data_IF_747903736125
#
_entry.id   IF_747903736125
#
_cell.length_a   1.000
_cell.length_b   1.000
_cell.length_c   1.000
_cell.angle_alpha   90.00
_cell.angle_beta   90.00
_cell.angle_gamma   90.00
#
_symmetry.space_group_name_H-M   'P 1'
#
loop_
_entity.id
_entity.type
_entity.pdbx_description
1 polymer ?
#
# COMPACT_ATOMS: atom_id res chain seq x y z
N UNK A 1 -17.55 -4.32 -18.34
CA UNK A 1 -17.78 -4.15 -16.66
C UNK A 1 -16.17 -4.29 -16.78
N UNK A 2 -15.29 -3.77 -16.09
CA UNK A 2 -13.46 -3.47 -15.65
C UNK A 2 -13.15 -4.52 -14.56
N UNK A 3 -12.37 -5.60 -15.12
CA UNK A 3 -11.74 -6.21 -14.37
C UNK A 3 -10.90 -5.75 -12.61
N UNK A 4 -11.54 -5.88 -12.58
CA UNK A 4 -10.63 -5.51 -10.97
C UNK A 4 -9.36 -6.88 -10.63
N UNK A 5 -8.31 -5.84 -11.39
CA UNK A 5 -6.99 -6.49 -11.73
C UNK A 5 -6.44 -6.63 -10.11
N UNK A 6 -5.29 -6.99 -9.70
CA UNK A 6 -4.30 -7.72 -8.38
C UNK A 6 -4.70 -6.14 -7.76
N UNK A 7 -4.40 -5.98 -6.01
CA UNK A 7 -3.99 -4.69 -5.78
C UNK A 7 -2.51 -4.70 -5.97
N UNK A 8 -1.74 -3.34 -5.94
CA UNK A 8 -0.56 -2.80 -6.52
C UNK A 8 0.06 -2.10 -5.66
N UNK A 9 0.68 -2.16 -4.51
CA UNK A 9 1.46 -1.27 -4.28
C UNK A 9 2.91 -1.08 -4.97
N UNK A 10 2.76 0.40 -5.56
CA UNK A 10 4.75 0.99 -6.10
C UNK A 10 4.83 2.07 -5.29
N UNK A 11 6.11 2.36 -5.30
CA UNK A 11 7.18 3.20 -5.12
C UNK A 11 7.07 4.30 -5.39
N UNK A 12 7.68 5.36 -5.73
CA UNK A 12 7.94 6.78 -6.29
C UNK A 12 8.63 6.43 -7.54
N UNK A 13 10.03 5.67 -7.11
CA UNK A 13 10.88 4.88 -8.20
C UNK A 13 10.36 4.71 -9.30
N UNK A 14 9.22 4.02 -9.17
CA UNK A 14 8.47 3.30 -10.56
C UNK A 14 7.62 4.56 -11.30
N UNK A 15 7.08 4.95 -10.38
CA UNK A 15 6.10 6.14 -11.02
C UNK A 15 6.78 7.47 -11.75
N UNK A 16 7.77 7.97 -11.20
CA UNK A 16 8.57 8.43 -12.11
C UNK A 16 9.01 8.26 -13.29
N UNK A 17 9.66 7.01 -13.46
CA UNK A 17 10.21 6.17 -14.34
C UNK A 17 9.59 6.13 -15.78
N UNK A 18 7.45 6.08 -14.93
CA UNK A 18 6.35 5.55 -16.44
C UNK A 18 6.48 7.40 -16.99
N UNK A 19 6.05 7.29 -18.16
CA UNK A 19 4.91 8.33 -18.69
C UNK A 19 3.62 8.15 -18.47
N UNK A 20 2.89 9.12 -19.18
CA UNK A 20 1.06 9.42 -18.49
C UNK A 20 0.65 8.26 -19.45
N UNK A 21 0.82 7.68 -20.92
CA UNK A 21 0.29 6.77 -21.46
C UNK A 21 0.91 4.86 -20.59
N UNK A 22 1.99 5.14 -20.07
CA UNK A 22 2.45 3.63 -19.12
C UNK A 22 1.16 3.75 -17.88
N UNK A 23 1.78 4.92 -17.09
CA UNK A 23 0.92 4.88 -16.30
C UNK A 23 -0.65 4.58 -16.26
N UNK A 24 -1.31 4.97 -17.84
CA UNK A 24 -2.73 5.12 -18.10
C UNK A 24 -2.82 3.14 -18.03
N UNK A 25 -2.04 2.73 -18.30
CA UNK A 25 -2.00 1.30 -18.67
C UNK A 25 -1.86 -0.02 -17.31
N UNK A 26 -0.54 0.91 -16.24
CA UNK A 26 -0.78 0.10 -14.95
C UNK A 26 -2.17 0.48 -14.52
N UNK A 27 -2.95 1.22 -14.66
CA UNK A 27 -3.65 1.32 -13.43
C UNK A 27 -5.27 1.06 -14.43
N UNK A 28 -5.08 0.49 -15.73
CA UNK A 28 -6.25 -0.24 -16.23
C UNK A 28 -6.20 -1.74 -15.95
N UNK A 29 -5.18 -2.13 -15.38
CA UNK A 29 -4.85 -3.77 -15.37
C UNK A 29 -4.45 -3.96 -13.71
N UNK A 30 -3.99 -2.97 -12.95
CA UNK A 30 -3.76 -2.97 -11.50
C UNK A 30 -4.63 -2.05 -10.80
N UNK A 31 -4.88 -2.20 -9.86
CA UNK A 31 -6.13 -1.74 -8.59
C UNK A 31 -4.67 -1.06 -7.65
N UNK A 32 -4.53 0.44 -7.78
CA UNK A 32 -3.38 0.82 -7.03
C UNK A 32 -3.72 1.13 -5.17
N UNK A 33 -2.92 0.48 -4.74
CA UNK A 33 -2.67 0.99 -3.24
C UNK A 33 -1.79 1.97 -2.94
N UNK A 34 -2.37 3.29 -2.63
CA UNK A 34 -1.20 4.43 -2.24
C UNK A 34 -0.59 4.26 -0.43
N UNK A 35 0.08 4.18 -0.37
CA UNK A 35 0.38 4.22 1.22
C UNK A 35 1.03 5.59 1.24
N UNK A 36 0.75 5.73 2.88
CA UNK A 36 0.93 7.25 3.18
C UNK A 36 2.30 8.21 2.82
N UNK A 37 3.53 6.86 3.01
CA UNK A 37 4.69 6.85 2.55
C UNK A 37 4.89 7.40 0.84
N UNK A 38 4.30 6.97 0.12
CA UNK A 38 4.10 7.16 -1.14
C UNK A 38 4.04 9.12 -1.17
N UNK A 39 2.84 9.45 -0.53
CA UNK A 39 2.22 11.00 -0.36
C UNK A 39 3.43 11.74 -0.10
N UNK A 40 4.27 11.21 0.74
CA UNK A 40 5.25 12.01 2.09
C UNK A 40 6.36 11.66 1.15
N UNK A 41 6.30 11.18 0.13
CA UNK A 41 7.88 10.91 -0.58
C UNK A 41 7.62 12.09 -2.03
N UNK A 42 6.10 11.91 -2.36
CA UNK A 42 6.09 12.86 -3.57
C UNK A 42 6.04 14.16 -2.81
N UNK A 43 4.95 14.77 -1.79
CA UNK A 43 5.36 16.16 -1.42
C UNK A 43 7.04 16.15 -0.62
N UNK A 44 7.46 15.44 -0.58
CA UNK A 44 9.34 15.69 -0.29
C UNK A 44 10.18 16.28 -1.55
N UNK A 45 9.29 15.91 -2.88
CA UNK A 45 10.16 17.02 -3.82
C UNK A 45 9.79 18.41 -3.98
N UNK A 46 8.65 18.92 -3.21
CA UNK A 46 8.48 20.39 -3.08
C UNK A 46 9.59 20.85 -2.33
N UNK A 47 10.13 20.92 -1.42
CA UNK A 47 11.34 21.13 -0.76
C UNK A 47 12.65 20.45 -1.71
N UNK A 48 12.93 20.18 -2.62
CA UNK A 48 14.04 19.92 -3.33
C UNK A 48 14.54 21.11 -4.36
N UNK A 49 15.61 21.62 -4.51
CA UNK A 49 16.34 22.62 -4.93
C UNK A 49 15.91 22.18 -6.75
N UNK A 50 15.59 22.96 -7.43
CA UNK A 50 15.38 22.53 -8.68
C UNK A 50 16.26 21.85 -9.57
N UNK A 51 16.23 21.34 -10.24
CA UNK A 51 17.04 20.53 -11.25
C UNK A 51 16.87 20.52 -12.20
N UNK A 52 16.93 21.48 -13.47
CA UNK A 52 17.46 22.10 -14.51
C UNK A 52 15.93 22.83 -14.47
N UNK A 53 15.29 23.00 -15.63
CA UNK A 53 13.74 23.84 -15.99
C UNK A 53 12.76 23.81 -15.29
N UNK A 54 12.53 22.23 -15.05
CA UNK A 54 11.48 22.28 -13.95
C UNK A 54 11.04 22.66 -12.41
N UNK A 55 10.03 22.77 -12.29
CA UNK A 55 9.68 23.71 -10.94
C UNK A 55 9.74 22.48 -10.33
N UNK A 56 9.82 22.23 -8.86
CA UNK A 56 9.20 21.29 -7.75
C UNK A 56 7.76 21.31 -8.12
N UNK A 57 6.96 21.72 -8.08
CA UNK A 57 5.34 21.98 -8.29
C UNK A 57 5.11 21.29 -9.47
N UNK A 58 5.87 21.43 -10.41
CA UNK A 58 5.55 21.05 -11.70
C UNK A 58 6.30 19.14 -11.80
N UNK A 59 6.85 19.07 -10.72
CA UNK A 59 8.00 17.46 -10.79
C UNK A 59 6.26 17.03 -9.76
N UNK A 60 6.23 17.28 -8.47
CA UNK A 60 4.97 16.91 -8.26
C UNK A 60 3.88 16.75 -8.81
N UNK A 61 2.96 17.78 -9.14
CA UNK A 61 1.63 17.74 -10.16
C UNK A 61 1.77 16.37 -11.16
N UNK A 62 3.06 16.19 -11.54
CA UNK A 62 3.45 15.51 -12.79
C UNK A 62 3.66 14.48 -12.11
N UNK A 63 3.52 13.98 -10.62
CA UNK A 63 3.76 12.53 -10.58
C UNK A 63 2.32 12.11 -10.20
N UNK A 64 1.68 13.35 -9.83
CA UNK A 64 -0.11 13.05 -9.28
C UNK A 64 -0.65 12.96 -10.17
N UNK A 65 -0.44 13.29 -11.38
CA UNK A 65 -0.88 13.26 -13.03
C UNK A 65 -0.77 11.81 -13.04
N UNK A 66 -0.09 10.77 -12.90
CA UNK A 66 -0.05 9.64 -13.32
C UNK A 66 0.02 8.76 -12.49
N UNK A 67 -1.21 8.98 -11.33
CA UNK A 67 -2.26 8.75 -10.17
C UNK A 67 -3.32 9.13 -10.64
N UNK A 68 -3.96 8.10 -11.53
CA UNK A 68 -5.69 8.31 -12.07
C UNK A 68 -6.47 7.85 -10.71
N UNK A 69 -7.86 9.01 -10.61
CA UNK A 69 -8.61 8.50 -9.85
C UNK A 69 -9.43 7.41 -9.68
N UNK A 70 -9.43 6.61 -10.64
CA UNK A 70 -10.22 4.99 -10.76
C UNK A 70 -9.58 4.29 -10.75
N UNK A 71 -9.50 3.15 -9.47
CA UNK A 71 -9.13 2.09 -9.18
C UNK A 71 -7.79 2.40 -8.15
N UNK A 72 -7.54 3.24 -7.56
CA UNK A 72 -6.67 3.93 -6.51
C UNK A 72 -7.08 4.26 -5.41
N UNK A 73 -6.51 2.79 -4.19
CA UNK A 73 -7.03 3.63 -3.20
C UNK A 73 -6.25 3.75 -2.12
N UNK A 74 -6.12 4.50 -0.82
CA UNK A 74 -5.41 5.07 -0.23
C UNK A 74 -5.70 4.30 1.10
N UNK A 75 -4.32 3.25 2.05
CA UNK A 75 -4.61 2.94 2.56
C UNK A 75 -4.41 3.73 4.52
N UNK A 76 -5.23 3.62 5.70
CA UNK A 76 -4.73 3.94 6.64
C UNK A 76 -3.11 3.82 6.66
N UNK A 77 -2.87 4.85 7.39
CA UNK A 77 -1.81 4.75 8.01
C UNK A 77 -1.66 3.77 9.20
N UNK A 78 -0.35 2.47 9.33
CA UNK A 78 -0.11 1.40 9.58
C UNK A 78 -0.05 2.24 11.38
N UNK A 79 0.72 3.23 11.53
CA UNK A 79 0.61 3.38 13.27
C UNK A 79 -0.67 3.11 14.05
N UNK A 80 -1.76 4.01 13.02
CA UNK A 80 -3.37 3.88 13.43
C UNK A 80 -3.53 2.43 13.88
N UNK A 81 -3.22 1.60 12.68
CA UNK A 81 -3.58 -0.14 12.33
C UNK A 81 -3.08 -0.75 13.19
N UNK A 82 -2.05 -0.58 13.55
CA UNK A 82 -0.57 -1.08 14.95
C UNK A 82 -1.70 -0.98 16.04
N UNK A 83 -2.13 -0.23 16.67
CA UNK A 83 -2.53 0.44 17.25
C UNK A 83 -3.99 -0.02 18.13
N UNK A 84 -4.99 -0.67 16.67
CA UNK A 84 -6.00 -1.00 16.74
C UNK A 84 -5.67 -2.20 16.79
N UNK A 85 -4.66 -3.20 16.14
CA UNK A 85 -4.82 -4.84 16.50
C UNK A 85 -4.41 -5.18 17.59
N UNK A 86 -3.26 -4.27 18.65
CA UNK A 86 -2.86 -4.68 19.73
C UNK A 86 -4.09 -4.41 20.38
N UNK A 87 -4.91 -3.20 20.45
CA UNK A 87 -6.27 -3.26 21.41
C UNK A 87 -7.37 -4.29 21.38
N UNK A 88 -7.15 -5.50 20.16
CA UNK A 88 -7.92 -6.13 19.86
C UNK A 88 -8.96 -5.89 18.39
N UNK A 89 -8.96 -4.79 17.90
CA UNK A 89 -9.53 -4.75 16.44
C UNK A 89 -8.61 -5.31 15.31
N UNK A 90 -8.98 -6.34 14.57
CA UNK A 90 -8.41 -7.43 13.63
C UNK A 90 -7.81 -6.35 12.26
N UNK A 91 -6.83 -6.89 12.19
CA UNK A 91 -5.97 -5.86 10.78
C UNK A 91 -6.02 -7.27 9.74
N UNK A 92 -6.93 -7.35 8.82
CA UNK A 92 -7.29 -8.31 7.77
C UNK A 92 -5.73 -8.59 6.86
N UNK A 93 -4.88 -9.08 7.09
CA UNK A 93 -3.63 -8.97 5.96
C UNK A 93 -4.19 -10.23 4.92
N UNK A 94 -5.14 -9.52 3.92
CA UNK A 94 -5.42 -10.21 2.92
C UNK A 94 -4.92 -9.41 1.60
N UNK A 95 -3.93 -9.27 1.39
CA UNK A 95 -3.61 -8.33 0.36
C UNK A 95 -4.32 -6.98 -0.36
N UNK A 96 -5.11 -6.99 0.45
CA UNK A 96 -6.15 -5.57 0.46
C UNK A 96 -6.26 -4.26 1.83
N UNK A 97 -5.96 -3.11 0.58
CA UNK A 97 -5.82 -2.07 1.30
C UNK A 97 -7.40 -1.55 2.65
N UNK A 98 -6.44 -1.65 3.73
CA UNK A 98 -7.61 -0.76 4.41
C UNK A 98 -8.16 0.32 4.33
N UNK A 99 -9.20 0.68 4.12
CA UNK A 99 -9.41 2.36 3.92
C UNK A 99 -10.07 2.56 4.46
N UNK A 100 -10.40 3.98 5.35
CA UNK A 100 -11.17 5.05 6.13
C UNK A 100 -12.39 5.37 5.83
N UNK A 101 -13.34 5.13 6.55
CA UNK A 101 -14.65 5.36 6.36
C UNK A 101 -15.70 4.47 6.10
N UNK A 102 -16.81 4.47 5.70
CA UNK A 102 -17.55 3.33 5.32
C UNK A 102 -18.93 3.62 6.11
N UNK A 103 -19.37 4.99 5.67
CA UNK A 103 -20.93 5.09 6.19
C UNK A 103 -22.09 4.26 5.89
N UNK A 104 -22.41 3.54 6.80
CA UNK A 104 -23.75 2.26 6.60
C UNK A 104 -24.56 3.10 5.90
N UNK A 105 -25.51 2.91 5.22
CA UNK A 105 -26.63 3.12 4.31
C UNK A 105 -27.95 2.45 4.82
N UNK A 106 -28.83 2.45 5.18
CA UNK A 106 -29.85 2.05 5.16
C UNK A 106 -30.86 2.31 3.71
N UNK A 107 -31.29 1.45 2.43
CA UNK A 107 -32.04 2.12 1.92
C UNK A 107 -33.83 1.77 2.74
N UNK A 108 -34.48 2.42 1.39
CA UNK A 108 -36.40 2.36 1.32
C UNK A 108 -36.66 0.96 1.25
N UNK A 109 -35.66 -0.10 1.28
CA UNK A 109 -36.26 -1.34 0.74
C UNK A 109 -35.34 -2.59 2.37
N UNK A 110 -34.71 -1.56 3.58
CA UNK A 110 -34.29 -1.91 4.64
C UNK A 110 -33.07 -2.61 4.40
N UNK A 111 -32.30 -3.03 2.99
CA UNK A 111 -30.68 -3.49 2.75
C UNK A 111 -29.88 -2.31 3.03
N UNK A 112 -28.97 -2.76 3.74
CA UNK A 112 -28.04 -2.25 3.88
C UNK A 112 -26.59 -1.96 3.21
N UNK A 113 -26.01 -0.91 3.18
CA UNK A 113 -25.36 -0.78 1.92
C UNK A 113 -23.94 0.71 3.13
N UNK A 114 -22.52 0.43 2.29
CA UNK A 114 -21.64 1.02 3.06
C UNK A 114 -21.21 1.96 2.20
N UNK A 115 -21.13 3.80 2.23
CA UNK A 115 -20.71 4.08 1.14
C UNK A 115 -19.36 4.80 2.02
N UNK A 116 -18.13 4.96 0.83
CA UNK A 116 -17.02 5.05 1.14
C UNK A 116 -16.88 6.98 1.07
N UNK A 117 -16.75 7.87 1.52
CA UNK A 117 -16.58 9.13 1.38
C UNK A 117 -15.20 9.18 0.43
N UNK A 118 -14.89 9.91 -0.45
CA UNK A 118 -13.43 10.02 -0.36
C UNK A 118 -12.31 10.38 0.18
N UNK A 119 -11.09 9.74 0.60
CA UNK A 119 -9.71 9.64 1.52
C UNK A 119 -8.91 11.12 1.19
N UNK A 120 -9.08 12.14 2.64
CA UNK A 120 -8.45 13.14 2.36
C UNK A 120 -6.43 13.18 1.50
N UNK A 121 -6.28 11.89 1.49
CA UNK A 121 -5.39 11.63 0.54
C UNK A 121 -5.47 11.61 -1.05
N UNK A 122 -6.17 11.44 -1.33
CA UNK A 122 -7.04 11.25 -2.91
C UNK A 122 -7.43 12.85 -3.49
N UNK A 123 -8.22 13.46 -2.35
CA UNK A 123 -8.48 14.60 -2.75
C UNK A 123 -7.32 15.82 -2.69
N UNK A 124 -6.16 15.79 -1.90
CA UNK A 124 -4.61 16.58 -1.77
C UNK A 124 -4.05 16.05 -3.50
N UNK A 125 -4.01 14.48 -3.87
CA UNK A 125 -3.67 14.17 -5.16
C UNK A 125 -3.70 14.86 -6.31
N UNK A 126 -5.80 15.24 -5.99
CA UNK A 126 -5.91 16.05 -7.38
C UNK A 126 -5.85 17.40 -6.77
N UNK A 127 -5.74 18.38 -6.08
CA UNK A 127 -5.20 19.52 -6.06
C UNK A 127 -4.26 19.63 -6.46
N UNK A 128 -2.68 18.43 -6.31
CA UNK A 128 -1.84 18.39 -7.06
C UNK A 128 -1.42 18.20 -8.50
N UNK A 129 -2.37 17.79 -8.62
CA UNK A 129 -2.89 17.41 -10.35
C UNK A 129 -3.08 18.96 -10.88
N UNK A 130 -3.60 20.46 -10.09
CA UNK A 130 -4.09 21.01 -10.58
C UNK A 130 -3.25 22.41 -10.17
N UNK A 131 -1.76 21.70 -9.46
CA UNK A 131 -0.67 22.87 -8.69
C UNK A 131 -1.29 22.85 -7.11
N UNK A 132 -2.11 22.99 -6.65
CA UNK A 132 -2.75 23.91 -5.60
C UNK A 132 -1.81 22.65 -4.32
N UNK A 133 -1.09 23.58 -3.90
CA UNK A 133 -0.26 22.50 -2.69
C UNK A 133 -0.20 23.59 -0.99
N UNK A 134 -1.55 24.37 -1.01
CA UNK A 134 -2.25 25.46 0.13
C UNK A 134 -2.74 24.60 1.77
N UNK A 135 -2.28 22.91 1.44
CA UNK A 135 -3.59 22.28 2.45
C UNK A 135 -2.50 21.71 3.56
N UNK A 136 -3.09 20.01 3.33
CA UNK A 136 -2.46 19.41 4.46
C UNK A 136 -1.23 19.10 4.62
N UNK A 137 -0.58 19.62 3.25
CA UNK A 137 0.77 19.06 3.15
C UNK A 137 2.01 19.41 4.30
N UNK A 138 1.57 20.44 4.71
CA UNK A 138 2.47 21.03 6.31
C UNK A 138 1.81 20.06 7.26
N UNK A 139 0.95 19.70 7.71
CA UNK A 139 0.70 18.80 8.30
C UNK A 139 0.88 17.03 8.27
N UNK A 140 1.06 16.96 7.40
CA UNK A 140 1.64 15.22 7.12
C UNK A 140 3.54 15.83 6.68
N UNK A 141 3.84 16.63 6.17
CA UNK A 141 5.38 16.91 6.27
C UNK A 141 5.70 17.38 7.63
N UNK A 142 5.27 17.25 8.40
CA UNK A 142 5.80 17.39 10.41
C UNK A 142 5.39 16.41 10.73
N UNK A 143 4.50 15.59 11.13
CA UNK A 143 4.17 14.14 11.46
C UNK A 143 5.09 13.36 10.87
N UNK A 144 5.70 13.47 9.41
CA UNK A 144 6.88 12.72 9.20
C UNK A 144 8.13 13.15 9.77
N UNK A 145 8.47 14.39 9.92
CA UNK A 145 9.60 14.79 10.34
C UNK A 145 9.81 14.43 11.49
N UNK A 146 8.89 13.82 11.90
CA UNK A 146 9.02 13.62 13.95
C UNK A 146 9.02 11.90 13.43
N UNK A 147 8.38 11.22 12.66
CA UNK A 147 8.79 10.06 12.73
C UNK A 147 10.19 9.58 11.90
N UNK A 148 10.85 10.72 11.22
CA UNK A 148 12.32 9.90 10.35
C UNK A 148 13.73 10.67 11.15
N UNK A 149 13.26 11.60 11.91
CA UNK A 149 14.44 12.11 12.73
C UNK A 149 14.92 11.78 14.10
N UNK A 150 14.11 11.07 14.68
CA UNK A 150 14.66 10.15 15.75
C UNK A 150 15.16 8.23 15.53
N UNK A 151 16.03 8.64 14.29
CA UNK A 151 16.60 6.79 14.74
C UNK A 151 17.80 7.40 15.96
N UNK A 152 17.43 7.22 17.24
CA UNK A 152 18.61 7.47 17.84
C UNK A 152 19.22 5.70 18.19
N UNK A 153 20.65 6.07 17.42
CA UNK A 153 21.56 4.77 17.70
C UNK A 153 21.89 4.65 18.73
N UNK A 154 21.78 5.17 19.88
CA UNK A 154 22.11 4.52 21.06
C UNK A 154 20.78 3.93 21.86
N UNK A 155 19.57 4.45 21.45
CA UNK A 155 18.56 3.78 21.88
C UNK A 155 18.79 2.15 21.01
N UNK A 156 18.98 2.31 19.84
CA UNK A 156 19.03 1.42 18.72
C UNK A 156 19.65 0.28 19.83
N UNK A 157 20.83 0.63 20.17
CA UNK A 157 22.44 -0.17 20.44
C UNK A 157 21.58 -0.76 21.59
N UNK A 158 20.89 -0.12 22.49
CA UNK A 158 20.12 -0.77 23.66
C UNK A 158 19.29 -2.07 23.57
N UNK A 159 18.59 -1.78 22.45
CA UNK A 159 17.26 -2.56 21.71
C UNK A 159 17.85 -3.75 21.74
N UNK A 160 19.24 -3.37 21.10
CA UNK A 160 19.84 -4.77 20.31
C UNK A 160 20.41 -5.73 21.18
N UNK A 161 20.60 -5.68 22.49
CA UNK A 161 21.38 -6.12 23.44
C UNK A 161 20.72 -7.72 23.84
N UNK A 162 19.13 -8.47 23.00
CA UNK A 162 19.15 -9.43 23.41
C UNK A 162 19.41 -10.32 22.16
N UNK A 163 19.61 -9.29 21.04
CA UNK A 163 20.06 -10.17 19.56
C UNK A 163 21.51 -10.15 19.51
N UNK A 164 22.44 -9.54 20.59
CA UNK A 164 23.92 -9.62 20.40
C UNK A 164 24.22 -11.12 20.71
N UNK A 165 24.02 -11.90 21.09
CA UNK A 165 24.80 -13.53 20.80
C UNK A 165 24.53 -13.39 19.41
N UNK A 166 23.30 -13.58 18.41
CA UNK A 166 23.16 -13.64 17.49
C UNK A 166 23.85 -12.88 16.07
N UNK A 167 24.83 -12.00 16.34
CA UNK A 167 25.07 -11.00 15.48
C UNK A 167 26.00 -11.58 14.99
N UNK A 168 27.27 -12.76 14.91
CA UNK A 168 28.47 -13.96 14.88
C UNK A 168 27.23 -14.62 13.43
N UNK A 169 26.08 -14.50 13.79
CA UNK A 169 25.99 -15.26 12.56
C UNK A 169 25.14 -14.45 11.49
N UNK A 170 24.60 -12.85 11.61
CA UNK A 170 24.35 -12.03 10.52
C UNK A 170 25.45 -11.51 9.54
N UNK A 171 25.43 -12.15 8.65
CA UNK A 171 25.97 -12.21 7.20
C UNK A 171 25.23 -11.68 5.81
N UNK A 172 24.05 -11.42 6.08
CA UNK A 172 23.17 -11.08 4.89
C UNK A 172 22.33 -10.29 5.62
N UNK A 173 21.33 -9.90 4.50
CA UNK A 173 20.06 -9.20 4.56
C UNK A 173 18.84 -10.47 5.00
N UNK A 174 19.34 -11.50 4.48
CA UNK A 174 18.07 -13.13 4.74
C UNK A 174 18.22 -13.43 5.92
N UNK A 175 19.47 -13.47 6.75
CA UNK A 175 19.92 -13.69 8.21
C UNK A 175 19.13 -12.76 8.92
N UNK A 176 19.18 -11.04 8.57
CA UNK A 176 18.31 -10.31 9.71
C UNK A 176 17.09 -10.43 9.54
N UNK A 177 16.77 -10.82 8.27
CA UNK A 177 15.46 -10.87 8.27
C UNK A 177 14.58 -12.42 8.86
N UNK A 178 15.66 -12.99 8.96
CA UNK A 178 15.08 -14.66 9.43
C UNK A 178 15.35 -14.34 11.24
N UNK A 179 16.03 -13.81 11.64
CA UNK A 179 16.26 -12.97 12.80
C UNK A 179 14.94 -12.34 13.55
N UNK A 180 14.73 -11.19 12.68
CA UNK A 180 13.94 -10.04 12.81
C UNK A 180 12.43 -10.80 12.93
N UNK A 181 11.89 -11.70 12.08
CA UNK A 181 10.79 -12.62 11.84
C UNK A 181 10.23 -13.39 13.18
N UNK A 182 11.64 -14.27 13.88
CA UNK A 182 11.32 -15.07 14.92
C UNK A 182 11.68 -14.46 16.03
N UNK A 183 11.63 -13.20 16.52
CA UNK A 183 11.55 -12.56 17.67
C UNK A 183 10.29 -11.91 17.63
N UNK A 184 8.66 -12.47 17.09
CA UNK A 184 7.58 -12.42 17.36
C UNK A 184 7.04 -13.53 17.58
N UNK A 185 7.60 -14.67 17.66
CA UNK A 185 7.70 -16.01 17.82
C UNK A 185 7.52 -16.37 19.22
N UNK A 186 6.80 -17.59 19.57
CA UNK A 186 7.12 -18.04 21.35
C UNK A 186 8.41 -18.59 21.47
N UNK A 187 8.93 -18.09 22.26
CA UNK A 187 10.39 -17.87 22.95
C UNK A 187 10.45 -17.79 24.31
N UNK A 188 9.22 -18.53 25.00
CA UNK A 188 9.10 -18.00 26.37
C UNK A 188 9.42 -16.89 27.48
N UNK A 189 10.01 -15.67 25.96
CA UNK A 189 10.36 -14.25 26.37
C UNK A 189 9.08 -13.16 25.92
N UNK A 190 7.78 -13.72 25.85
CA UNK A 190 6.71 -13.20 25.34
C UNK A 190 6.35 -11.73 26.00
N UNK A 191 6.70 -11.46 27.16
CA UNK A 191 6.50 -10.31 27.75
C UNK A 191 7.63 -9.44 27.43
N UNK A 192 8.82 -9.62 27.52
CA UNK A 192 10.07 -8.98 26.94
C UNK A 192 9.63 -8.26 25.46
N UNK A 193 9.00 -9.44 24.50
CA UNK A 193 9.27 -8.79 23.05
C UNK A 193 7.66 -7.93 23.60
N UNK A 194 6.82 -8.11 23.78
CA UNK A 194 5.74 -6.92 24.01
C UNK A 194 6.25 -6.02 24.16
N UNK A 195 6.82 -5.44 25.27
CA UNK A 195 7.50 -4.32 25.88
C UNK A 195 8.30 -3.97 25.13
N UNK A 196 9.34 -4.48 24.06
CA UNK A 196 10.04 -3.62 22.96
C UNK A 196 9.16 -3.61 21.69
N UNK A 197 7.53 -4.47 21.43
CA UNK A 197 7.57 -3.73 20.43
C UNK A 197 6.39 -2.67 21.08
N UNK A 198 6.11 -2.53 22.00
CA UNK A 198 5.23 -0.79 22.44
C UNK A 198 6.18 -0.29 22.39
N UNK A 199 7.84 -0.15 23.00
CA UNK A 199 8.76 0.54 22.72
C UNK A 199 8.91 1.06 21.00
N UNK A 200 9.21 0.21 20.39
CA UNK A 200 9.67 0.15 19.48
C UNK A 200 8.77 1.01 18.58
N UNK A 201 7.69 0.61 18.22
CA UNK A 201 6.39 0.78 17.61
C UNK A 201 5.78 2.43 18.01
N UNK A 202 6.46 2.95 19.22
CA UNK A 202 5.97 4.01 19.62
C UNK A 202 4.72 4.27 20.08
N UNK A 203 4.26 3.30 20.85
CA UNK A 203 2.85 3.12 21.33
C UNK A 203 2.94 4.11 22.36
N UNK A 204 1.41 4.85 22.50
CA UNK A 204 1.30 5.80 23.69
C UNK A 204 1.03 5.37 24.83
N UNK A 205 2.17 5.92 25.73
CA UNK A 205 1.85 5.69 27.51
C UNK A 205 0.60 4.89 27.59
N UNK A 206 0.02 5.98 27.32
CA UNK A 206 -1.83 5.61 27.99
C UNK A 206 -2.43 4.42 27.71
N UNK A 207 -1.90 4.01 26.46
CA UNK A 207 -2.64 2.64 26.00
C UNK A 207 -1.91 1.15 26.60
N UNK A 208 -0.65 1.15 27.08
CA UNK A 208 0.11 0.39 27.32
C UNK A 208 -0.73 -0.70 28.44
N UNK A 209 -1.47 0.26 29.25
CA UNK A 209 -1.80 -0.74 30.39
C UNK A 209 -3.01 -1.37 30.12
N UNK A 210 -3.52 -0.66 29.28
CA UNK A 210 -5.12 -1.79 28.60
C UNK A 210 -4.37 -2.77 27.63
N UNK A 211 -3.65 -2.68 26.57
CA UNK A 211 -2.78 -3.55 26.14
C UNK A 211 -2.02 -4.91 26.96
N UNK A 212 -1.31 -4.39 27.74
CA UNK A 212 -0.99 -5.36 28.72
C UNK A 212 -1.94 -6.41 29.39
N UNK A 213 -3.58 -5.50 30.06
CA UNK A 213 -3.98 -6.37 30.57
C UNK A 213 -4.81 -7.39 29.46
N UNK A 214 -5.41 -6.91 28.15
CA UNK A 214 -5.77 -7.93 27.20
C UNK A 214 -5.08 -8.75 26.92
N UNK A 215 -3.29 -8.68 26.96
CA UNK A 215 -2.38 -9.86 26.51
C UNK A 215 -2.79 -10.89 27.71
N UNK A 216 -2.26 -10.46 28.69
CA UNK A 216 -2.78 -11.48 29.67
C UNK A 216 -4.26 -12.34 29.98
N UNK A 217 -4.90 -11.50 29.41
CA UNK A 217 -6.53 -12.06 29.48
C UNK A 217 -6.78 -13.24 28.82
N UNK A 218 -5.78 -13.15 27.80
CA UNK A 218 -5.24 -13.45 26.27
C UNK A 218 -4.47 -15.19 27.20
N UNK A 219 -4.27 -15.08 27.81
CA UNK A 219 -2.97 -16.15 28.71
C UNK A 219 -1.67 -15.82 28.09
N UNK A 220 -1.07 -14.44 27.96
CA UNK A 220 0.52 -14.20 27.58
C UNK A 220 0.65 -14.96 26.13
N UNK A 221 0.38 -14.91 24.93
CA UNK A 221 0.41 -15.55 23.97
C UNK A 221 1.55 -14.64 23.18
N UNK A 222 2.36 -15.39 22.35
CA UNK A 222 3.82 -14.88 21.27
C UNK A 222 2.67 -13.04 20.36
N UNK A 223 3.96 -12.51 20.23
CA UNK A 223 3.04 -11.27 19.47
C UNK A 223 2.65 -11.57 18.04
N UNK A 224 2.85 -12.22 17.16
CA UNK A 224 2.20 -13.19 16.61
C UNK A 224 0.91 -13.41 16.55
N UNK A 225 0.50 -14.21 17.89
CA UNK A 225 -0.60 -14.76 17.97
C UNK A 225 -1.36 -13.87 18.60
N UNK A 226 -1.32 -12.67 19.33
CA UNK A 226 -1.41 -11.31 19.93
C UNK A 226 -1.94 -10.19 18.93
N UNK A 227 -1.09 -10.17 18.31
CA UNK A 227 -1.58 -8.91 17.84
C UNK A 227 -0.71 -8.65 16.07
N UNK A 228 -1.40 -9.83 15.07
CA UNK A 228 -0.40 -10.23 14.07
C UNK A 228 -0.10 -9.12 13.23
N UNK A 229 -0.68 -8.47 12.31
CA UNK A 229 -0.25 -7.11 12.11
C UNK A 229 0.90 -6.05 13.08
N UNK A 230 1.05 -6.03 14.05
CA UNK A 230 1.11 -5.26 15.10
C UNK A 230 2.96 -5.84 14.92
N UNK A 231 3.25 -7.97 14.98
CA UNK A 231 4.09 -8.15 14.81
C UNK A 231 5.00 -8.48 13.42
N UNK A 232 4.03 -8.22 12.18
CA UNK A 232 4.50 -8.14 11.07
C UNK A 232 5.45 -6.62 10.92
N UNK A 233 4.44 -5.50 11.59
CA UNK A 233 5.69 -4.19 11.14
C UNK A 233 6.65 -4.06 12.55
N UNK A 234 6.61 -4.80 13.36
CA UNK A 234 7.62 -4.72 14.46
C UNK A 234 9.04 -5.50 13.68
N UNK A 235 8.45 -6.98 13.40
CA UNK A 235 9.85 -7.99 12.46
C UNK A 235 10.33 -6.78 11.56
N UNK A 236 9.25 -5.82 10.85
CA UNK A 236 10.37 -4.95 9.50
C UNK A 236 10.93 -3.69 10.71
N UNK A 237 10.71 -3.37 11.72
CA UNK A 237 10.94 -2.50 12.39
C UNK A 237 12.43 -3.20 12.91
N UNK A 238 12.76 -4.39 13.38
CA UNK A 238 13.87 -5.28 13.62
C UNK A 238 14.86 -5.34 12.68
N UNK A 239 14.29 -5.76 11.56
CA UNK A 239 14.75 -6.06 10.40
C UNK A 239 15.68 -4.66 10.06
N UNK A 240 15.02 -3.25 9.96
CA UNK A 240 15.87 -2.52 10.09
C UNK A 240 17.22 -1.94 10.71
N UNK A 241 16.40 -2.06 12.52
CA UNK A 241 17.51 -1.79 13.54
C UNK A 241 18.65 -2.69 13.42
N UNK A 242 18.82 -4.05 13.25
CA UNK A 242 19.24 -4.95 13.60
C UNK A 242 20.34 -4.79 12.16
N UNK A 243 19.96 -4.79 11.05
CA UNK A 243 20.71 -4.22 9.87
C UNK A 243 21.66 -3.34 9.64
N UNK A 244 20.70 -2.11 10.26
CA UNK A 244 22.03 -0.76 11.03
C UNK A 244 22.78 -1.18 11.54
N UNK A 245 22.69 -1.83 12.97
CA UNK A 245 23.16 -2.39 13.56
C UNK A 245 24.69 -3.40 13.21
N UNK A 246 24.49 -4.41 12.48
CA UNK A 246 25.15 -5.09 11.43
C UNK A 246 25.78 -4.17 10.73
N UNK A 247 25.96 -3.37 10.06
CA UNK A 247 26.22 -2.13 9.06
C UNK A 247 26.17 -2.85 7.54
N UNK A 248 24.71 -3.84 7.50
CA UNK A 248 24.22 -4.71 6.25
C UNK A 248 23.35 -3.59 5.30
N UNK A 249 23.01 -2.24 6.73
CA UNK A 249 22.21 -0.75 6.08
C UNK A 249 23.21 0.20 6.27
N UNK A 250 23.45 0.72 4.88
CA UNK A 250 24.08 2.16 4.80
C UNK A 250 23.64 3.42 6.04
N UNK A 251 24.54 3.95 6.90
CA UNK A 251 24.05 4.90 7.80
C UNK A 251 24.17 6.10 7.36
N UNK A 252 24.93 6.26 6.15
CA UNK A 252 24.77 7.83 5.58
C UNK A 252 23.29 7.71 4.64
N UNK A 253 22.64 6.45 4.57
CA UNK A 253 21.07 6.55 3.90
C UNK A 253 20.09 6.86 4.62
N UNK A 254 20.22 6.74 6.30
CA UNK A 254 19.39 6.79 6.94
C UNK A 254 18.10 7.05 6.54
N UNK A 255 17.79 8.38 6.42
CA UNK A 255 16.59 8.85 6.19
C UNK A 255 15.84 8.32 4.48
N UNK A 256 16.46 8.21 3.98
CA UNK A 256 15.72 7.92 2.53
C UNK A 256 15.66 5.94 2.94
N UNK A 257 17.10 4.93 3.43
CA UNK A 257 16.28 3.85 3.74
C UNK A 257 15.05 3.90 4.84
N UNK A 258 14.97 4.43 5.28
CA UNK A 258 13.68 4.45 6.52
C UNK A 258 12.56 5.00 5.42
N UNK A 259 12.16 5.75 4.55
CA UNK A 259 11.02 5.79 3.85
C UNK A 259 11.01 4.19 3.36
N UNK A 260 12.26 3.85 2.75
CA UNK A 260 11.97 2.74 1.55
C UNK A 260 11.55 1.49 2.67
N UNK A 261 12.01 1.34 3.86
CA UNK A 261 11.33 0.75 4.96
C UNK A 261 9.74 0.12 5.57
N UNK A 262 9.38 1.59 5.38
CA UNK A 262 8.42 2.10 5.63
C UNK A 262 7.41 1.13 4.87
N UNK A 263 7.36 1.11 3.46
CA UNK A 263 6.99 0.59 2.66
C UNK A 263 6.50 -0.92 2.63
N UNK A 264 7.35 -1.38 3.62
CA UNK A 264 7.01 -3.06 3.47
C UNK A 264 6.20 -3.26 4.90
N UNK A 265 5.46 -2.07 5.76
CA UNK A 265 4.77 -1.94 6.47
C UNK A 265 3.12 -2.16 6.02
N UNK A 266 3.50 -1.88 4.94
CA UNK A 266 2.07 -2.25 3.95
C UNK A 266 2.08 -2.68 3.09
N UNK A 267 3.03 -4.67 2.98
CA UNK A 267 2.89 -5.34 2.00
C UNK A 267 1.82 -6.15 2.85
N UNK A 268 1.19 -6.88 3.90
CA UNK A 268 -0.17 -7.66 3.84
C UNK A 268 -1.10 -6.84 3.07
N UNK A 269 -1.35 -5.79 2.48
CA UNK A 269 -2.36 -5.11 1.73
C UNK A 269 -2.15 -4.80 0.63
N UNK A 270 -1.24 -5.71 -0.39
CA UNK A 270 -1.11 -5.83 -1.97
C UNK A 270 -0.86 -7.16 -1.89
N UNK A 271 -1.47 -7.65 -3.48
CA UNK A 271 -0.96 -8.75 -4.27
C UNK A 271 0.09 -8.56 -5.02
N UNK A 272 0.93 -7.74 -4.94
CA UNK A 272 1.38 -7.24 -5.69
C UNK A 272 2.15 -5.82 -5.45
N UNK A 273 4.15 -6.23 -5.12
CA UNK A 273 4.70 -4.77 -5.15
C UNK A 273 5.73 -4.73 -6.29
N UNK A 274 6.04 -3.31 -6.90
CA UNK A 274 6.48 -2.64 -7.48
C UNK A 274 7.54 -1.92 -7.25
N UNK A 275 8.94 -1.57 -7.70
CA UNK A 275 9.61 -0.57 -7.57
C UNK A 275 11.02 -0.90 -8.30
N UNK A 276 11.87 0.55 -8.93
CA UNK A 276 12.67 0.40 -9.52
C UNK A 276 13.87 0.78 -8.90
N UNK A 277 13.81 0.95 -7.35
CA UNK A 277 15.06 0.72 -6.25
C UNK A 277 15.63 -0.80 -6.39
N UNK A 278 17.09 -0.98 -5.89
CA UNK A 278 17.46 -2.01 -5.98
C UNK A 278 17.17 -2.47 -4.25
N UNK A 279 17.39 -1.79 -3.24
CA UNK A 279 16.75 -1.68 -1.95
C UNK A 279 15.53 -2.46 -1.53
N UNK A 280 14.71 -2.11 -2.66
CA UNK A 280 13.49 -2.59 -2.51
C UNK A 280 13.55 -4.27 -3.11
N UNK A 281 14.07 -4.20 -4.28
CA UNK A 281 14.50 -5.11 -5.23
C UNK A 281 14.81 -6.65 -4.00
N UNK A 282 16.00 -6.32 -2.95
CA UNK A 282 16.47 -6.91 -1.97
C UNK A 282 15.83 -7.37 -0.91
N UNK A 283 14.75 -6.34 -0.20
CA UNK A 283 13.95 -6.26 0.71
C UNK A 283 12.96 -6.85 0.62
N UNK A 284 12.23 -6.23 0.10
CA UNK A 284 10.53 -6.45 -0.19
C UNK A 284 10.00 -7.98 -0.53
N UNK A 285 10.92 -8.90 -0.70
CA UNK A 285 10.84 -10.32 -0.82
C UNK A 285 11.10 -11.56 -0.01
N UNK A 286 11.61 -10.46 0.98
CA UNK A 286 12.30 -11.14 1.99
C UNK A 286 11.04 -11.18 3.02
N UNK A 287 10.10 -10.26 2.80
CA UNK A 287 8.69 -10.16 3.86
C UNK A 287 7.64 -10.43 3.37
N UNK A 288 7.52 -11.11 2.08
CA UNK A 288 6.35 -11.18 1.70
C UNK A 288 5.82 -12.94 1.39
N UNK A 289 5.01 -13.62 1.15
CA UNK A 289 4.12 -14.39 1.50
C UNK A 289 3.92 -15.24 -0.04
N UNK A 290 3.46 -16.38 -0.51
CA UNK A 290 3.56 -17.08 -1.70
C UNK A 290 2.88 -16.68 -2.52
N UNK A 291 1.50 -15.88 -2.05
CA UNK A 291 0.20 -15.34 -3.14
C UNK A 291 1.08 -14.21 -3.35
N UNK A 292 2.17 -13.77 -2.77
CA UNK A 292 2.76 -11.92 -3.49
C UNK A 292 3.42 -11.97 -4.65
N UNK A 293 3.44 -11.13 -4.93
CA UNK A 293 5.22 -11.06 -6.21
C UNK A 293 5.60 -9.64 -6.20
N UNK A 294 7.13 -9.63 -6.14
CA UNK A 294 7.51 -8.20 -6.56
C UNK A 294 7.92 -8.12 -7.84
N UNK A 295 7.85 -6.80 -7.95
CA UNK A 295 8.01 -6.84 -9.88
C UNK A 295 8.87 -5.95 -10.52
N UNK A 296 10.09 -6.12 -11.17
CA UNK A 296 11.01 -5.42 -10.68
C UNK A 296 10.42 -4.39 -11.98
N UNK A 297 10.67 -2.55 -11.62
CA UNK A 297 10.33 -1.70 -12.10
C UNK A 297 9.98 -1.65 -13.74
N UNK A 298 11.44 -1.63 -14.35
CA UNK A 298 11.91 -2.09 -15.76
C UNK A 298 11.21 -2.99 -16.24
N UNK A 299 10.77 -3.85 -15.88
CA UNK A 299 10.40 -4.91 -16.89
C UNK A 299 9.08 -4.60 -16.84
N UNK A 300 7.91 -3.97 -15.44
CA UNK A 300 6.67 -3.65 -15.66
C UNK A 300 6.33 -2.96 -16.83
N UNK A 301 7.54 -1.45 -16.76
CA UNK A 301 7.45 -0.29 -17.61
C UNK A 301 7.61 -1.07 -18.94
N UNK A 302 8.83 -2.05 -19.57
CA UNK A 302 8.75 -2.72 -20.63
C UNK A 302 7.58 -3.00 -21.22
N UNK A 303 6.71 -3.99 -20.49
CA UNK A 303 5.59 -5.04 -20.49
C UNK A 303 4.16 -3.65 -20.55
N UNK A 304 4.33 -2.67 -20.36
CA UNK A 304 3.38 -1.71 -20.18
C UNK A 304 3.41 -0.75 -21.68
N UNK A 305 4.75 -0.87 -22.23
CA UNK A 305 5.36 0.34 -23.31
C UNK A 305 5.00 -1.43 -24.44
N UNK A 306 4.77 -2.76 -24.18
CA UNK A 306 4.00 -3.75 -24.88
C UNK A 306 2.79 -3.72 -25.14
N UNK A 307 2.31 -3.30 -23.85
CA UNK A 307 0.98 -3.40 -24.14
C UNK A 307 0.02 -2.32 -24.72
N UNK A 308 0.58 -0.90 -24.73
CA UNK A 308 0.64 0.17 -25.64
C UNK A 308 0.74 -0.32 -27.51
N UNK A 309 1.52 -0.69 -27.43
CA UNK A 309 1.61 -0.83 -28.88
C UNK A 309 0.67 -2.34 -29.35
N UNK A 310 0.18 -3.24 -28.28
CA UNK A 310 -0.45 -4.11 -28.96
C UNK A 310 -1.96 -3.87 -29.31
N UNK A 311 -2.52 -2.54 -28.07
CA UNK A 311 -3.37 -1.41 -27.86
C UNK A 311 -3.99 -0.59 -29.75
N UNK A 312 -2.75 0.04 -29.56
CA UNK A 312 -2.56 1.03 -30.50
C UNK A 312 -2.42 0.44 -32.06
N UNK A 313 -2.02 -1.22 -31.58
CA UNK A 313 -2.45 -1.78 -33.16
C UNK A 313 -3.79 -2.25 -33.59
N UNK A 314 -4.72 -2.17 -32.71
CA UNK A 314 -6.25 -2.64 -33.04
C UNK A 314 -6.59 -1.72 -33.74
N UNK A 315 -7.48 -2.42 -34.80
CA UNK A 315 -8.54 -1.63 -35.96
C UNK A 315 -9.03 -0.35 -34.97
N UNK A 316 -9.48 0.52 -35.76
CA UNK A 316 -9.79 1.83 -35.50
C UNK A 316 -11.20 1.91 -35.06
N UNK A 317 -12.12 0.78 -35.16
CA UNK A 317 -13.37 0.58 -35.06
C UNK A 317 -13.53 -0.06 -33.45
N UNK A 318 -12.20 -0.52 -33.06
CA UNK A 318 -12.42 -1.26 -32.11
C UNK A 318 -12.21 0.09 -31.01
N UNK A 319 -10.76 0.87 -31.19
CA UNK A 319 -10.71 1.76 -30.28
C UNK A 319 -11.52 2.51 -30.45
N UNK A 320 -12.42 2.91 -31.24
CA UNK A 320 -13.37 4.17 -31.03
C UNK A 320 -14.40 3.63 -29.93
N UNK A 321 -14.27 2.27 -29.36
CA UNK A 321 -15.55 1.71 -28.56
C UNK A 321 -14.83 1.79 -26.78
N UNK A 322 -13.80 2.59 -27.05
CA UNK A 322 -13.15 3.52 -25.73
C UNK A 322 -12.16 1.85 -25.08
N UNK A 323 -11.55 2.36 -24.34
CA UNK A 323 -10.51 1.38 -23.84
C UNK A 323 -11.24 1.29 -22.55
N UNK A 324 -12.60 1.33 -22.17
CA UNK A 324 -13.83 0.63 -20.88
C UNK A 324 -13.29 -0.64 -21.71
N UNK A 325 -13.49 -0.78 -22.75
CA UNK A 325 -14.24 -2.01 -23.63
C UNK A 325 -13.50 -2.93 -24.03
N UNK A 326 -12.41 -2.26 -24.97
CA UNK A 326 -11.64 -3.50 -25.46
C UNK A 326 -10.22 -3.79 -24.61
N UNK A 327 -9.92 -3.17 -23.31
CA UNK A 327 -9.03 -3.50 -22.46
C UNK A 327 -9.52 -3.38 -21.13
N UNK A 328 -10.84 -4.12 -20.92
CA UNK A 328 -11.48 -4.53 -19.60
C UNK A 328 -10.72 -5.37 -19.58
N UNK A 329 -10.17 -6.58 -19.85
CA UNK A 329 -8.97 -7.31 -19.13
C UNK A 329 -7.63 -7.07 -19.86
N UNK A 330 -6.47 -7.68 -19.40
CA UNK A 330 -5.10 -8.05 -20.46
C UNK A 330 -5.32 -9.24 -21.24
N UNK A 331 -4.11 -8.61 -22.63
CA UNK A 331 -4.47 -9.49 -23.68
C UNK A 331 -4.41 -10.92 -23.52
N UNK A 332 -5.58 -11.32 -23.71
CA UNK A 332 -6.19 -13.12 -23.95
C UNK A 332 -4.67 -13.44 -24.03
N UNK A 333 -3.89 -13.25 -25.65
CA UNK A 333 -3.02 -14.45 -25.96
C UNK A 333 -1.59 -12.88 -25.92
N UNK A 334 -0.44 -13.79 -26.60
CA UNK A 334 0.59 -13.25 -26.51
C UNK A 334 1.14 -13.46 -25.39
N UNK A 335 2.31 -12.79 -25.02
CA UNK A 335 3.44 -12.98 -23.93
C UNK A 335 3.44 -11.30 -23.20
N UNK A 336 2.91 -11.61 -22.55
CA UNK A 336 2.76 -10.36 -21.57
C UNK A 336 2.95 -10.55 -19.91
N UNK A 337 3.22 -9.84 -19.97
CA UNK A 337 3.44 -10.01 -18.17
C UNK A 337 2.46 -9.44 -17.27
N UNK A 338 1.74 -8.63 -17.78
CA UNK A 338 0.36 -8.22 -16.62
C UNK A 338 -0.38 -9.72 -17.19
N UNK A 339 -0.72 -10.13 -18.00
CA UNK A 339 -1.14 -11.52 -18.29
C UNK A 339 -0.38 -12.82 -17.70
N UNK A 340 0.25 -12.95 -17.50
CA UNK A 340 0.59 -13.63 -16.21
C UNK A 340 0.74 -13.42 -14.76
N UNK A 341 0.81 -12.04 -14.60
CA UNK A 341 0.57 -11.65 -13.34
C UNK A 341 -1.14 -11.96 -12.88
N UNK A 342 -1.78 -11.61 -14.05
CA UNK A 342 -2.78 -12.26 -13.66
C UNK A 342 -3.05 -13.90 -13.90
N UNK A 343 -2.52 -14.31 -14.05
CA UNK A 343 -2.66 -15.88 -14.25
C UNK A 343 -2.18 -16.58 -12.20
N UNK A 344 -1.33 -15.69 -12.46
CA UNK A 344 -0.98 -16.09 -10.82
C UNK A 344 -1.85 -15.68 -9.67
N UNK A 345 -2.34 -14.15 -9.39
CA UNK A 345 -2.58 -13.52 -8.58
C UNK A 345 -4.43 -13.33 -8.85
N UNK A 346 -5.10 -13.98 -10.10
CA UNK A 346 -6.52 -13.29 -9.98
C UNK A 346 -6.94 -14.49 -10.81
N UNK A 347 -7.00 -16.23 -10.42
CA UNK A 347 -7.38 -17.38 -11.06
C UNK A 347 -8.65 -17.17 -11.55
N UNK A 348 -9.23 -17.82 -13.03
CA UNK A 348 -10.25 -17.70 -13.53
C UNK A 348 -10.26 -16.59 -14.48
N UNK A 349 -9.41 -15.33 -14.10
CA UNK A 349 -9.65 -14.34 -14.82
C UNK A 349 -10.13 -14.18 -16.19
N UNK A 350 -9.13 -14.99 -17.18
CA UNK A 350 -9.17 -15.47 -18.58
C UNK A 350 -10.66 -16.27 -18.70
N UNK A 351 -11.64 -16.82 -17.70
CA UNK A 351 -12.83 -17.12 -17.94
C UNK A 351 -13.61 -16.00 -18.22
N UNK A 352 -13.45 -14.80 -17.50
CA UNK A 352 -14.42 -13.85 -17.74
C UNK A 352 -14.20 -12.83 -18.74
N UNK A 353 -12.64 -12.57 -18.84
CA UNK A 353 -12.13 -12.24 -20.30
C UNK A 353 -12.54 -12.45 -21.48
N UNK A 354 -12.91 -13.93 -21.99
CA UNK A 354 -13.69 -14.94 -22.70
C UNK A 354 -15.37 -14.77 -22.54
N UNK A 355 -15.70 -14.33 -21.39
CA UNK A 355 -17.14 -14.40 -21.38
C UNK A 355 -17.71 -13.03 -21.08
N UNK A 356 -17.11 -11.58 -21.52
CA UNK A 356 -17.37 -10.90 -21.07
C UNK A 356 -18.73 -10.51 -20.39
N UNK A 357 -19.75 -9.78 -19.53
CA UNK A 357 -20.97 -9.44 -19.21
C UNK A 357 -21.47 -8.46 -19.98
N UNK A 358 -22.42 -8.85 -20.64
CA UNK A 358 -22.66 -7.79 -21.85
C UNK A 358 -23.92 -7.04 -21.09
N UNK A 359 -23.71 -5.81 -20.96
CA UNK A 359 -24.78 -4.54 -20.70
C UNK A 359 -25.79 -4.54 -21.45
N UNK A 360 -26.76 -5.04 -21.51
CA UNK A 360 -28.02 -4.72 -22.36
C UNK A 360 -28.80 -3.44 -21.80
N UNK A 361 -29.06 -2.61 -23.06
CA UNK A 361 -29.90 -1.63 -22.11
C UNK A 361 -30.86 -2.20 -21.10
N UNK A 362 -31.58 -3.13 -21.40
CA UNK A 362 -32.74 -4.10 -20.35
C UNK A 362 -32.04 -4.34 -18.63
N UNK A 363 -30.78 -4.92 -19.16
CA UNK A 363 -29.88 -5.01 -18.23
C UNK A 363 -29.36 -4.24 -16.83
N UNK A 364 -29.36 -2.90 -17.72
CA UNK A 364 -28.65 -1.53 -16.88
C UNK A 364 -29.89 -0.64 -16.32
N UNK A 365 -30.93 -1.06 -17.24
CA UNK A 365 -32.21 -0.73 -16.68
C UNK A 365 -32.37 -0.68 -15.08
N UNK A 366 -32.42 -2.52 -15.01
CA UNK A 366 -32.46 -3.31 -14.34
C UNK A 366 -31.75 -3.41 -13.27
N UNK A 367 -30.00 -3.15 -13.67
CA UNK A 367 -29.58 -2.88 -12.34
C UNK A 367 -29.77 -1.84 -11.90
N UNK A 368 -29.89 -0.51 -12.83
CA UNK A 368 -30.15 0.84 -12.34
C UNK A 368 -31.47 1.18 -11.42
N UNK A 369 -32.47 0.47 -11.70
CA UNK A 369 -33.60 -0.21 -10.44
C UNK A 369 -33.54 -0.72 -9.05
N UNK A 370 -32.37 -1.03 -9.26
CA UNK A 370 -31.67 -1.55 -8.29
C UNK A 370 -30.99 -0.75 -7.25
N UNK A 371 -29.63 -0.43 -7.98
CA UNK A 371 -29.22 0.56 -6.95
C UNK A 371 -30.26 1.80 -6.76
N UNK A 372 -30.56 2.26 -7.43
CA UNK A 372 -31.41 3.47 -7.37
C UNK A 372 -32.27 3.95 -5.85
N UNK A 373 -33.10 2.90 -5.15
CA UNK A 373 -33.42 2.81 -3.80
C UNK A 373 -32.27 3.58 -2.92
N UNK A 374 -30.81 2.75 -3.01
CA UNK A 374 -29.98 2.87 -2.49
C UNK A 374 -28.58 4.34 -2.77
N UNK A 375 -28.94 4.78 -3.78
CA UNK A 375 -28.23 6.11 -4.40
C UNK A 375 -29.09 7.38 -3.79
N UNK A 376 -30.43 7.12 -3.57
CA UNK A 376 -31.24 8.00 -3.32
C UNK A 376 -31.01 8.35 -1.71
N UNK A 377 -30.72 6.93 -0.72
CA UNK A 377 -30.45 7.20 0.70
C UNK A 377 -29.11 7.90 1.18
N UNK A 378 -28.41 7.12 -0.02
CA UNK A 378 -27.02 8.40 0.32
C UNK A 378 -27.32 9.90 -0.05
N UNK A 379 -27.85 9.93 -1.31
CA UNK A 379 -28.12 11.40 -0.83
C UNK A 379 -29.03 12.49 -0.23
N UNK A 380 -29.95 11.65 0.44
CA UNK A 380 -30.87 11.71 1.79
C UNK A 380 -30.29 12.04 2.88
N UNK A 381 -28.90 11.55 2.92
CA UNK A 381 -27.96 11.51 4.57
C UNK A 381 -27.19 12.10 4.07
N UNK A 382 -26.54 13.30 3.02
CA UNK A 382 -25.86 13.71 2.77
C UNK A 382 -26.02 14.90 3.15
N UNK A 383 -27.82 15.39 2.75
CA UNK A 383 -28.43 16.23 2.49
C UNK A 383 -29.23 17.02 4.29
N UNK A 384 -28.49 16.15 5.36
CA UNK A 384 -29.25 15.46 6.55
C UNK A 384 -27.77 16.66 7.26
N UNK A 385 -28.40 18.03 8.14
CA UNK A 385 -27.74 18.87 8.89
C UNK A 385 -26.78 17.67 9.52
N UNK A 386 -25.22 18.36 9.37
CA UNK A 386 -24.27 17.65 10.84
C UNK A 386 -24.27 18.54 12.08
#
# INVERSE_FOLDING_TARGET
MMSLGPTLIYDKSLLQSLNQEEAFWLERHFRGVLTPVFLIEVLGDLKKTPRGERTPEAIVGGLAAKVGPLGTFSNIDHHSLVIQDLLGNPVAMTGRPVVRGGRRVRDRTGKIGVVFDEAPEMEALRRWQEGDFEGMEHALAAQWRQAVAEIDLQTTAKSLNFVRSHWREIKTLDDVARIAKTLVDDRGENFKTLKAALDALQIPKELWTKIQQRWREMKCPCLRLFAPYAAHVFAVEMFFLIGLGAELIQTSKKAKTRVDIAYLYYLPFCMAFTSSDDFHRQTVPLFMNEQQRFIHGPELKADLAKLRRHYDGLPDEVQQQGSLTYAAYPPLDGDFLISRLHDELLPGWRMHARNPIRITPELNAKLMDHLRPMLDAINTTENAPR
#
